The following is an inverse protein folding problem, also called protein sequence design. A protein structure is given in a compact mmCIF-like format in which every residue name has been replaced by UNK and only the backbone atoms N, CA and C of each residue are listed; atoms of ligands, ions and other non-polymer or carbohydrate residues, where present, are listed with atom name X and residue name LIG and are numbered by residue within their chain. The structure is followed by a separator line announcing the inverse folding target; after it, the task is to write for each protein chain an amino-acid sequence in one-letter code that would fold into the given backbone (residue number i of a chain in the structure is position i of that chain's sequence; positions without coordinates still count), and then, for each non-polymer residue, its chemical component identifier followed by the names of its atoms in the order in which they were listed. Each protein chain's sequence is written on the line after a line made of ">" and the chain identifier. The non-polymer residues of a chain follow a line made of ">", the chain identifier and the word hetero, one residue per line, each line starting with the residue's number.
data_IF_748718775526
#
_entry.id   IF_748718775526
#
_cell.length_a   1.000
_cell.length_b   1.000
_cell.length_c   1.000
_cell.angle_alpha   90.00
_cell.angle_beta   90.00
_cell.angle_gamma   90.00
#
_symmetry.space_group_name_H-M   'P 1'
#
loop_
_entity.id
_entity.type
_entity.pdbx_description
1 polymer ?
#
# COMPACT_ATOMS: atom_id res chain seq x y z
N UNK A 1 -14.51 10.26 -13.29
CA UNK A 1 -13.31 11.39 -13.41
C UNK A 1 -11.98 10.68 -13.36
N UNK A 2 -11.31 10.03 -14.16
CA UNK A 2 -9.86 9.34 -14.14
C UNK A 2 -8.85 10.99 -13.88
N UNK A 3 -7.52 10.93 -13.36
CA UNK A 3 -6.65 11.63 -13.62
C UNK A 3 -6.18 12.16 -15.23
N UNK A 4 -7.60 12.89 -15.67
CA UNK A 4 -7.01 13.00 -17.33
C UNK A 4 -6.43 14.31 -17.09
N UNK A 5 -5.17 14.06 -17.47
CA UNK A 5 -3.92 14.93 -17.59
C UNK A 5 -4.59 15.20 -19.09
N UNK A 6 -5.38 16.31 -19.34
CA UNK A 6 -5.53 16.96 -20.60
C UNK A 6 -4.40 18.30 -20.43
N UNK A 7 -3.47 18.29 -19.86
CA UNK A 7 -2.30 19.00 -20.08
C UNK A 7 -1.46 18.98 -20.83
N UNK A 8 -1.40 19.85 -21.83
CA UNK A 8 -0.56 20.01 -22.96
C UNK A 8 1.02 20.17 -22.72
N UNK A 9 2.18 19.80 -22.94
CA UNK A 9 3.63 19.88 -22.82
C UNK A 9 4.00 21.16 -21.98
N UNK A 10 2.82 22.00 -22.61
CA UNK A 10 3.22 23.78 -22.72
C UNK A 10 2.49 24.53 -21.63
N UNK A 11 1.49 23.73 -20.72
CA UNK A 11 0.22 24.30 -19.78
C UNK A 11 0.99 25.53 -18.74
N UNK A 12 0.86 26.36 -18.71
CA UNK A 12 1.64 27.29 -17.39
C UNK A 12 0.46 27.27 -16.71
N UNK A 13 0.88 26.48 -15.62
CA UNK A 13 -0.31 26.00 -14.28
C UNK A 13 -0.62 27.27 -13.55
N UNK A 14 0.84 28.26 -13.30
CA UNK A 14 1.18 29.22 -12.54
C UNK A 14 -0.21 30.35 -13.21
N UNK A 15 0.14 30.48 -14.26
CA UNK A 15 -0.40 32.02 -15.18
C UNK A 15 -2.43 31.64 -15.00
N UNK A 16 -2.35 30.18 -15.21
CA UNK A 16 -4.10 29.53 -15.03
C UNK A 16 -4.87 29.94 -13.75
N UNK A 17 -3.98 29.44 -12.86
CA UNK A 17 -4.43 29.73 -11.55
C UNK A 17 -4.78 31.48 -10.90
N UNK A 18 -3.66 31.82 -11.62
CA UNK A 18 -3.63 33.70 -11.23
C UNK A 18 -4.58 34.10 -11.79
N UNK A 19 -4.92 33.82 -13.28
CA UNK A 19 -5.69 34.14 -13.88
C UNK A 19 -7.28 34.13 -13.53
N UNK A 20 -7.48 32.96 -12.89
CA UNK A 20 -8.66 32.43 -12.39
C UNK A 20 -8.71 33.12 -11.00
N UNK A 21 -7.68 33.41 -9.88
CA UNK A 21 -7.97 34.32 -8.72
C UNK A 21 -8.07 35.40 -8.99
N UNK A 22 -7.33 36.25 -9.73
CA UNK A 22 -7.37 37.59 -10.02
C UNK A 22 -8.84 37.92 -10.40
N UNK A 23 -9.63 37.21 -10.84
CA UNK A 23 -11.47 37.48 -11.30
C UNK A 23 -11.78 37.92 -9.72
N UNK A 24 -11.32 37.33 -8.86
CA UNK A 24 -11.88 37.62 -7.12
C UNK A 24 -11.40 38.69 -6.51
N UNK A 25 -9.94 39.62 -7.20
CA UNK A 25 -9.27 40.25 -6.35
C UNK A 25 -9.72 41.90 -6.33
N UNK A 26 -10.84 41.70 -7.52
CA UNK A 26 -11.47 42.99 -7.76
C UNK A 26 -12.45 43.02 -6.95
N UNK A 27 -12.20 44.95 -6.66
CA UNK A 27 -13.13 45.77 -5.64
C UNK A 27 -14.66 46.27 -6.63
N UNK A 28 -15.90 46.20 -5.88
CA UNK A 28 -17.22 46.30 -7.08
C UNK A 28 -16.97 48.03 -7.17
N UNK A 29 -16.31 48.92 -6.52
CA UNK A 29 -15.81 50.02 -6.99
C UNK A 29 -14.94 50.54 -7.87
N UNK A 30 -14.48 49.82 -8.73
CA UNK A 30 -13.78 50.26 -9.95
C UNK A 30 -15.26 50.24 -10.84
N UNK A 31 -15.11 51.54 -11.44
CA UNK A 31 -16.42 52.25 -11.76
C UNK A 31 -16.71 51.27 -13.33
N UNK A 32 -18.07 50.86 -13.60
CA UNK A 32 -19.55 50.42 -14.44
C UNK A 32 -19.08 48.74 -14.43
N UNK A 33 -20.30 48.08 -13.86
CA UNK A 33 -21.30 47.60 -14.12
C UNK A 33 -22.39 47.18 -13.49
N UNK A 34 -23.47 46.97 -13.50
CA UNK A 34 -25.24 47.28 -13.23
C UNK A 34 -25.42 46.09 -12.15
N UNK A 35 -25.76 46.24 -11.21
CA UNK A 35 -26.50 45.11 -10.61
C UNK A 35 -27.26 44.09 -10.66
N UNK A 36 -27.04 42.94 -10.43
CA UNK A 36 -27.94 41.70 -9.83
C UNK A 36 -27.83 40.69 -9.26
N UNK A 37 -27.75 40.29 -8.09
CA UNK A 37 -27.85 39.08 -7.44
C UNK A 37 -26.77 38.11 -7.26
N UNK A 38 -25.31 38.32 -6.98
CA UNK A 38 -24.66 37.61 -6.08
C UNK A 38 -23.38 38.71 -5.80
N UNK A 39 -23.83 39.32 -4.06
CA UNK A 39 -22.70 40.15 -3.90
C UNK A 39 -21.41 39.26 -2.93
N UNK A 40 -20.49 39.38 -4.22
CA UNK A 40 -19.86 38.88 -3.56
C UNK A 40 -19.04 39.79 -2.14
N UNK A 41 -19.27 39.56 -0.87
CA UNK A 41 -18.99 40.33 -0.23
C UNK A 41 -17.42 40.69 0.56
N UNK A 42 -16.07 39.71 -0.26
CA UNK A 42 -15.18 40.02 -0.15
C UNK A 42 -14.19 39.99 -1.31
N UNK A 43 -12.93 41.32 -1.23
CA UNK A 43 -12.31 41.04 -2.53
C UNK A 43 -11.19 40.01 -1.90
N UNK A 44 -10.57 39.04 -2.33
CA UNK A 44 -9.70 38.41 -2.22
C UNK A 44 -8.52 39.25 -2.21
N UNK A 45 -7.46 38.77 -0.55
CA UNK A 45 -5.86 39.31 -0.89
C UNK A 45 -5.11 39.11 -2.00
N UNK A 46 -4.02 39.72 -3.00
CA UNK A 46 -3.23 39.14 -3.54
C UNK A 46 -2.22 38.25 -3.39
N UNK A 47 -2.03 37.11 -4.31
CA UNK A 47 -1.34 35.89 -4.14
C UNK A 47 -0.16 35.35 -4.99
N UNK A 48 0.68 35.21 -4.38
CA UNK A 48 2.09 35.00 -4.50
C UNK A 48 1.73 33.38 -4.90
N UNK A 49 2.25 32.58 -6.14
CA UNK A 49 2.23 31.19 -6.20
C UNK A 49 4.12 31.06 -6.42
N UNK A 50 4.39 30.91 -5.02
CA UNK A 50 5.80 30.43 -4.79
C UNK A 50 6.18 28.84 -5.08
N UNK A 51 5.53 28.12 -5.01
CA UNK A 51 5.56 26.21 -4.93
C UNK A 51 4.46 26.07 -6.26
N UNK A 52 4.64 24.66 -7.11
CA UNK A 52 3.28 24.34 -7.41
C UNK A 52 4.53 22.69 -6.53
N UNK A 53 3.48 21.64 -6.33
CA UNK A 53 4.07 20.55 -6.19
C UNK A 53 2.94 19.25 -6.16
N UNK A 54 3.44 18.03 -6.35
CA UNK A 54 2.76 17.21 -6.27
C UNK A 54 2.12 16.65 -4.57
N UNK A 55 1.31 16.07 -4.30
CA UNK A 55 0.58 15.31 -2.92
C UNK A 55 1.50 14.42 -2.34
N UNK A 56 2.34 13.44 -2.99
CA UNK A 56 3.45 12.43 -2.39
C UNK A 56 4.48 12.98 -1.99
N UNK A 57 5.10 14.37 -2.72
CA UNK A 57 6.10 15.32 -2.49
C UNK A 57 5.99 16.59 -1.14
N UNK A 58 4.80 17.01 -1.27
CA UNK A 58 4.07 17.24 -0.17
C UNK A 58 3.97 16.67 1.46
N UNK A 59 3.49 15.12 0.84
CA UNK A 59 3.31 14.48 2.39
C UNK A 59 4.99 14.04 2.87
N UNK A 60 5.90 13.63 2.32
CA UNK A 60 7.20 13.53 2.55
C UNK A 60 7.69 14.77 2.93
N UNK A 61 7.73 15.48 2.74
CA UNK A 61 8.04 17.44 3.21
C UNK A 61 7.82 17.78 4.47
N UNK A 62 6.29 17.13 4.77
CA UNK A 62 5.93 17.50 5.82
C UNK A 62 6.05 16.63 7.03
N UNK A 63 6.34 15.64 6.77
CA UNK A 63 6.94 14.84 7.68
C UNK A 63 8.45 15.11 7.87
N UNK A 64 9.29 15.09 7.32
CA UNK A 64 10.76 15.63 6.95
C UNK A 64 10.23 16.75 7.79
N UNK A 65 9.79 17.80 7.81
CA UNK A 65 9.87 18.83 8.34
C UNK A 65 9.65 18.75 10.02
N UNK A 66 8.75 17.28 10.51
CA UNK A 66 8.49 17.77 11.96
C UNK A 66 9.30 16.47 12.63
N UNK A 67 9.81 15.20 11.57
CA UNK A 67 10.86 14.51 11.73
C UNK A 67 12.35 15.08 12.24
N UNK A 68 12.82 16.34 12.09
CA UNK A 68 14.13 16.68 12.40
C UNK A 68 14.45 16.88 13.65
N UNK A 69 12.99 16.27 14.69
CA UNK A 69 13.54 16.16 16.00
C UNK A 69 14.00 15.23 16.98
N UNK A 70 13.71 14.10 16.02
CA UNK A 70 14.03 12.75 16.30
C UNK A 70 15.38 12.20 16.37
N UNK A 71 16.27 11.83 17.09
CA UNK A 71 17.96 10.86 16.66
C UNK A 71 17.53 9.74 16.19
N UNK A 72 18.35 9.85 15.22
CA UNK A 72 18.40 8.22 14.18
C UNK A 72 17.38 8.05 13.21
N UNK A 73 16.50 8.87 13.04
CA UNK A 73 15.55 9.12 11.71
C UNK A 73 15.49 9.97 11.39
N UNK A 74 15.02 9.42 9.70
CA UNK A 74 15.03 9.79 8.66
C UNK A 74 13.84 9.43 7.99
N UNK A 75 13.20 10.75 7.20
CA UNK A 75 11.90 10.17 6.20
C UNK A 75 12.81 10.26 4.94
N UNK A 76 12.51 9.14 4.21
CA UNK A 76 13.11 8.35 2.68
C UNK A 76 12.06 9.16 2.09
N UNK A 77 10.71 8.46 2.58
CA UNK A 77 9.94 8.09 1.03
C UNK A 77 8.14 9.17 1.54
N UNK A 78 7.96 9.43 0.46
CA UNK A 78 6.61 9.49 0.83
C UNK A 78 4.96 8.82 0.00
N UNK A 79 4.41 7.89 0.59
CA UNK A 79 3.70 7.63 -0.29
C UNK A 79 2.10 8.13 -0.46
N UNK A 80 1.06 8.01 -0.98
CA UNK A 80 -0.23 8.14 -0.69
C UNK A 80 -0.71 7.01 -1.53
N UNK A 81 -1.76 6.49 -0.50
CA UNK A 81 -2.70 5.53 -0.83
C UNK A 81 -4.39 6.08 -0.15
N UNK A 82 -4.85 6.28 -0.83
CA UNK A 82 -5.97 6.76 -0.98
C UNK A 82 -7.10 5.80 -1.76
N UNK A 83 -7.74 7.22 -3.04
CA UNK A 83 -8.71 7.35 -4.14
C UNK A 83 -7.45 6.23 -5.40
N UNK A 84 -6.48 7.06 -5.33
CA UNK A 84 -5.07 6.76 -6.22
C UNK A 84 -4.03 6.07 -5.02
N UNK A 85 -2.96 5.94 -5.82
CA UNK A 85 -1.62 5.53 -5.58
C UNK A 85 -0.58 6.31 -5.82
N UNK A 86 0.08 6.71 -5.34
CA UNK A 86 1.68 7.19 -5.83
C UNK A 86 2.39 7.04 -4.83
N UNK A 87 3.82 7.27 -4.81
CA UNK A 87 5.04 7.44 -4.31
C UNK A 87 6.19 8.94 -4.44
N UNK A 88 6.92 9.37 -3.96
CA UNK A 88 7.92 10.29 -3.92
C UNK A 88 9.17 9.33 -3.27
N UNK A 89 10.19 9.84 -3.76
CA UNK A 89 11.47 9.51 -2.78
C UNK A 89 12.51 10.61 -3.04
N UNK A 90 13.32 10.63 -2.37
CA UNK A 90 15.24 11.23 -2.54
C UNK A 90 15.72 10.22 -3.21
N UNK A 91 16.74 10.76 -4.14
CA UNK A 91 17.33 10.10 -4.89
C UNK A 91 18.15 11.12 -5.03
N UNK A 92 19.73 10.48 -4.72
CA UNK A 92 21.13 10.96 -5.34
C UNK A 92 21.08 11.26 -7.26
N UNK A 93 21.58 12.46 -7.29
CA UNK A 93 21.97 12.88 -8.69
C UNK A 93 22.44 11.92 -9.48
N UNK A 94 23.64 11.20 -8.87
CA UNK A 94 24.42 10.17 -9.30
C UNK A 94 23.99 8.83 -9.76
N UNK A 95 22.41 8.57 -9.02
CA UNK A 95 21.46 7.72 -9.09
C UNK A 95 20.61 7.81 -10.87
N UNK A 96 20.62 8.68 -11.17
CA UNK A 96 19.57 9.54 -12.02
C UNK A 96 20.53 9.62 -13.37
N UNK A 97 19.63 9.41 -14.53
CA UNK A 97 20.25 9.57 -15.96
C UNK A 97 20.45 10.74 -16.03
N UNK A 98 21.46 11.29 -16.77
CA UNK A 98 22.85 12.57 -16.94
C UNK A 98 22.02 13.36 -17.34
N UNK A 99 20.85 13.58 -18.55
CA UNK A 99 20.10 14.32 -18.77
C UNK A 99 19.03 15.07 -17.62
N UNK A 100 18.43 14.32 -16.64
CA UNK A 100 17.72 14.51 -15.60
C UNK A 100 18.89 14.72 -14.66
N UNK A 101 20.06 14.57 -14.42
CA UNK A 101 20.73 15.02 -13.16
C UNK A 101 21.34 16.64 -13.57
N UNK A 102 21.67 16.68 -15.30
CA UNK A 102 21.97 18.08 -15.45
C UNK A 102 20.85 19.13 -15.59
N UNK A 103 19.60 18.80 -15.90
CA UNK A 103 18.51 19.68 -15.38
C UNK A 103 18.51 20.31 -14.06
N UNK A 104 18.87 19.39 -12.84
CA UNK A 104 18.95 19.94 -11.70
C UNK A 104 19.58 20.94 -11.32
N UNK A 105 21.02 20.28 -12.11
CA UNK A 105 22.29 20.72 -11.52
C UNK A 105 22.35 22.45 -12.25
N UNK A 106 21.35 22.54 -13.73
CA UNK A 106 21.29 24.26 -14.38
C UNK A 106 20.48 25.05 -13.72
N UNK A 107 19.66 24.32 -12.07
CA UNK A 107 18.75 25.14 -11.25
C UNK A 107 19.67 25.53 -10.13
N UNK A 108 20.21 24.43 -9.57
CA UNK A 108 21.46 24.63 -8.32
C UNK A 108 22.96 23.34 -8.42
N UNK A 109 23.86 24.24 -9.16
CA UNK A 109 24.85 23.52 -8.99
C UNK A 109 25.47 22.61 -8.10
N UNK A 110 25.33 22.73 -6.76
CA UNK A 110 25.60 22.29 -5.17
C UNK A 110 24.77 21.20 -4.88
N UNK A 111 23.65 20.86 -6.22
CA UNK A 111 22.78 20.08 -5.55
C UNK A 111 23.46 18.10 -5.77
N UNK A 112 23.20 17.44 -4.45
CA UNK A 112 23.68 15.96 -4.64
C UNK A 112 22.51 15.15 -4.66
N UNK A 113 21.54 15.67 -4.30
CA UNK A 113 20.49 15.04 -4.08
C UNK A 113 18.91 15.54 -4.62
N UNK A 114 18.08 15.06 -5.30
CA UNK A 114 16.52 15.65 -5.47
C UNK A 114 15.31 14.59 -4.91
N UNK A 115 14.80 15.44 -4.83
CA UNK A 115 13.07 14.57 -4.53
C UNK A 115 12.58 13.87 -6.01
N UNK A 116 12.03 12.59 -6.53
CA UNK A 116 11.49 12.27 -7.40
C UNK A 116 9.89 11.68 -7.37
N UNK A 117 9.49 12.59 -7.84
CA UNK A 117 7.87 12.16 -7.55
C UNK A 117 7.71 11.02 -9.09
N UNK A 118 7.39 9.61 -8.40
CA UNK A 118 7.87 8.80 -9.33
C UNK A 118 6.38 8.22 -10.38
N UNK A 119 5.29 8.69 -9.99
CA UNK A 119 3.89 8.36 -10.61
C UNK A 119 4.04 6.88 -10.99
N UNK A 120 4.46 6.32 -10.06
CA UNK A 120 4.80 4.28 -9.94
C UNK A 120 3.61 3.38 -10.52
N UNK A 121 2.61 4.41 -10.73
CA UNK A 121 1.06 3.80 -10.92
C UNK A 121 1.14 3.42 -12.45
N UNK A 122 1.46 4.25 -13.21
CA UNK A 122 2.12 4.40 -14.53
C UNK A 122 1.93 3.38 -15.19
N UNK A 123 1.81 3.28 -16.92
CA UNK A 123 2.19 1.64 -17.86
C UNK A 123 3.49 0.95 -17.42
N UNK A 124 4.22 1.70 -16.99
CA UNK A 124 5.76 1.07 -16.83
C UNK A 124 6.04 0.04 -15.62
N UNK A 125 4.49 0.12 -14.90
CA UNK A 125 4.22 -1.02 -13.55
C UNK A 125 4.13 -1.82 -14.34
N UNK A 126 3.20 -2.49 -15.57
CA UNK A 126 2.54 -3.65 -16.23
C UNK A 126 3.58 -4.78 -16.57
N UNK A 127 4.96 -4.51 -16.79
CA UNK A 127 5.37 -5.83 -17.09
C UNK A 127 5.79 -6.67 -15.32
N UNK A 128 6.50 -6.23 -14.41
CA UNK A 128 6.71 -7.58 -13.34
C UNK A 128 5.78 -7.34 -12.62
N UNK A 129 4.19 -7.00 -13.08
CA UNK A 129 2.84 -7.80 -12.55
C UNK A 129 2.28 -8.95 -13.46
N UNK A 130 2.99 -9.04 -14.47
CA UNK A 130 2.47 -9.99 -15.94
C UNK A 130 3.57 -10.95 -15.72
N UNK A 131 4.78 -10.81 -15.67
CA UNK A 131 5.90 -11.42 -15.32
C UNK A 131 5.71 -12.50 -14.05
N UNK A 132 5.47 -12.10 -12.91
CA UNK A 132 5.02 -12.94 -11.87
C UNK A 132 3.64 -13.27 -11.04
N UNK A 133 2.39 -13.07 -13.01
CA UNK A 133 1.06 -13.42 -12.92
C UNK A 133 0.26 -12.94 -11.52
N UNK A 134 0.54 -12.15 -11.27
CA UNK A 134 -0.13 -11.37 -10.69
C UNK A 134 -2.00 -10.67 -10.94
N UNK A 135 -1.79 -10.59 -12.16
CA UNK A 135 -3.15 -9.98 -13.21
C UNK A 135 -4.36 -11.38 -13.21
N UNK A 136 -5.28 -11.29 -12.84
CA UNK A 136 -6.35 -12.19 -12.32
C UNK A 136 -7.40 -11.88 -13.67
N UNK A 137 -8.01 -12.52 -13.97
CA UNK A 137 -9.02 -12.20 -15.15
C UNK A 137 -10.31 -11.00 -14.72
N UNK A 138 -10.38 -11.03 -13.15
CA UNK A 138 -10.87 -9.84 -12.68
C UNK A 138 -10.54 -8.58 -13.16
N UNK A 139 -8.82 -8.30 -12.92
CA UNK A 139 -8.02 -6.95 -12.99
C UNK A 139 -8.24 -7.02 -14.47
N UNK A 140 -8.34 -7.89 -15.84
CA UNK A 140 -8.28 -7.84 -17.05
C UNK A 140 -9.85 -7.18 -17.29
N UNK A 141 -10.87 -7.52 -16.63
CA UNK A 141 -12.15 -6.80 -16.76
C UNK A 141 -12.00 -5.80 -16.10
N UNK A 142 -12.02 -4.83 -15.42
CA UNK A 142 -11.70 -3.79 -14.33
C UNK A 142 -10.66 -2.78 -15.36
N UNK A 143 -9.66 -3.04 -15.94
CA UNK A 143 -9.01 -2.52 -16.91
C UNK A 143 -9.81 -2.28 -18.19
N UNK A 144 -10.19 -3.09 -18.85
CA UNK A 144 -11.16 -2.98 -20.02
C UNK A 144 -12.15 -2.13 -20.08
N UNK A 145 -12.95 -1.77 -18.76
CA UNK A 145 -13.73 -1.07 -18.51
C UNK A 145 -13.07 0.15 -18.40
N UNK A 146 -12.01 0.84 -17.71
CA UNK A 146 -11.22 1.57 -17.72
C UNK A 146 -11.27 2.41 -19.11
N UNK A 147 -11.60 4.64 -18.32
CA UNK A 147 -11.52 5.29 -19.94
C UNK A 147 -10.36 5.01 -20.74
N UNK A 148 -9.45 4.59 -19.93
CA UNK A 148 -8.01 4.57 -21.23
C UNK A 148 -7.48 3.04 -19.95
N UNK A 149 -7.42 2.33 -20.88
CA UNK A 149 -7.16 0.88 -20.50
C UNK A 149 -5.71 0.64 -20.41
N UNK A 150 -4.79 0.27 -19.72
CA UNK A 150 -3.15 -0.55 -19.27
C UNK A 150 -2.70 1.26 -19.14
N UNK A 151 -3.74 2.28 -18.56
CA UNK A 151 -2.65 3.57 -17.74
C UNK A 151 -2.12 3.66 -16.73
N UNK A 152 -2.96 2.50 -15.89
CA UNK A 152 -2.81 2.70 -14.26
C UNK A 152 -2.56 1.43 -13.91
N UNK A 153 -1.89 0.48 -14.14
CA UNK A 153 -1.82 -1.22 -14.10
C UNK A 153 -2.02 -1.34 -12.47
N UNK A 154 -1.16 -0.69 -11.62
CA UNK A 154 -0.58 -0.66 -10.27
C UNK A 154 -1.98 -0.22 -9.69
N UNK A 155 -2.31 1.19 -10.17
CA UNK A 155 -3.46 1.56 -9.40
C UNK A 155 -4.60 1.06 -9.38
N UNK A 156 -4.60 0.41 -10.87
CA UNK A 156 -6.01 -0.91 -11.01
C UNK A 156 -6.14 -1.55 -10.16
N UNK A 157 -5.03 -2.14 -9.22
CA UNK A 157 -4.87 -3.43 -8.10
C UNK A 157 -4.82 -2.77 -6.73
N UNK A 158 -4.83 -1.68 -6.61
CA UNK A 158 -4.31 -0.93 -5.03
C UNK A 158 -4.73 0.54 -4.70
N UNK A 159 -5.43 1.08 -5.75
CA UNK A 159 -6.41 2.47 -5.15
C UNK A 159 -7.42 2.12 -5.20
N UNK A 160 -8.11 2.97 -4.38
CA UNK A 160 -9.16 2.66 -3.57
C UNK A 160 -10.24 2.92 -4.37
N UNK A 161 -10.25 3.70 -5.46
CA UNK A 161 -11.31 3.72 -6.66
C UNK A 161 -12.40 2.59 -7.12
N UNK A 162 -10.96 1.50 -7.38
CA UNK A 162 -10.75 0.59 -8.13
C UNK A 162 -11.24 -1.00 -7.07
N UNK A 163 -10.70 -0.44 -5.79
CA UNK A 163 -10.74 -1.71 -5.02
C UNK A 163 -12.27 -2.26 -4.73
N UNK A 164 -13.23 -1.65 -4.33
CA UNK A 164 -15.03 -2.00 -4.30
C UNK A 164 -15.51 -2.55 -5.84
N UNK A 165 -14.78 -1.42 -7.18
CA UNK A 165 -15.27 -2.30 -8.24
C UNK A 165 -14.70 -3.97 -8.82
N UNK A 166 -13.70 -4.06 -8.30
CA UNK A 166 -12.79 -5.20 -7.83
C UNK A 166 -12.99 -6.43 -7.36
N UNK A 167 -13.82 -5.72 -6.08
CA UNK A 167 -14.94 -7.12 -5.08
C UNK A 167 -16.03 -7.15 -5.68
N UNK A 168 -16.68 -6.03 -6.26
CA UNK A 168 -17.54 -6.20 -6.68
C UNK A 168 -18.04 -6.97 -7.77
N UNK A 169 -16.77 -7.43 -8.90
CA UNK A 169 -16.36 -7.89 -10.16
C UNK A 169 -16.44 -9.20 -9.75
N UNK A 170 -15.64 -9.62 -8.44
CA UNK A 170 -15.28 -11.27 -7.81
C UNK A 170 -16.66 -11.65 -7.23
N UNK A 171 -17.22 -10.93 -6.65
CA UNK A 171 -18.74 -11.34 -5.77
C UNK A 171 -19.42 -11.48 -6.55
N UNK A 172 -20.12 -10.82 -7.79
CA UNK A 172 -20.81 -10.68 -9.12
C UNK A 172 -20.31 -12.38 -9.69
N UNK A 173 -19.54 -12.43 -10.06
CA UNK A 173 -18.80 -13.69 -10.73
C UNK A 173 -19.16 -15.16 -9.93
N UNK A 174 -18.85 -14.83 -8.54
CA UNK A 174 -18.90 -15.62 -7.49
C UNK A 174 -20.68 -16.07 -7.15
N UNK A 175 -21.39 -15.15 -7.53
CA UNK A 175 -22.82 -15.35 -7.15
C UNK A 175 -23.74 -15.80 -8.11
N UNK A 176 -22.92 -15.34 -9.54
CA UNK A 176 -23.91 -16.10 -11.08
C UNK A 176 -23.22 -17.25 -11.36
N UNK A 177 -21.96 -17.37 -10.99
CA UNK A 177 -21.40 -18.70 -11.58
C UNK A 177 -21.21 -19.97 -10.64
N UNK A 178 -21.06 -19.39 -9.29
CA UNK A 178 -21.01 -20.48 -8.13
C UNK A 178 -21.69 -21.17 -7.49
N UNK A 179 -23.04 -19.76 -7.23
CA UNK A 179 -24.18 -20.38 -6.17
C UNK A 179 -25.85 -19.77 -7.26
N UNK A 180 -25.12 -19.96 -8.91
CA UNK A 180 -26.11 -20.11 -9.61
C UNK A 180 -27.80 -19.14 -10.08
N UNK A 181 -26.61 -17.89 -9.28
CA UNK A 181 -27.93 -16.54 -9.20
C UNK A 181 -28.74 -16.02 -10.79
N UNK A 182 -29.23 -15.84 -11.06
CA UNK A 182 -29.28 -14.88 -12.11
C UNK A 182 -29.03 -13.32 -12.03
N UNK A 183 -28.64 -12.94 -12.93
CA UNK A 183 -28.49 -11.34 -12.48
C UNK A 183 -29.23 -10.23 -11.98
N UNK A 184 -30.69 -10.83 -11.97
CA UNK A 184 -31.87 -9.90 -12.27
C UNK A 184 -32.07 -10.35 -10.64
N UNK A 185 -31.69 -11.43 -9.83
CA UNK A 185 -31.91 -11.32 -8.04
C UNK A 185 -31.10 -10.59 -7.57
N UNK A 186 -30.19 -10.25 -7.87
CA UNK A 186 -29.25 -9.45 -7.26
C UNK A 186 -29.34 -8.08 -6.76
N UNK A 187 -28.76 -7.60 -5.79
CA UNK A 187 -28.86 -6.34 -5.53
C UNK A 187 -28.34 -5.12 -6.69
N UNK A 188 -29.05 -4.04 -7.33
CA UNK A 188 -28.50 -3.31 -8.13
C UNK A 188 -27.06 -2.87 -7.87
N UNK A 189 -26.30 -2.53 -6.53
CA UNK A 189 -25.20 -2.17 -5.97
C UNK A 189 -24.24 -3.40 -6.69
N UNK A 190 -23.89 -4.55 -6.93
CA UNK A 190 -23.66 -6.01 -7.50
C UNK A 190 -23.67 -5.85 -8.85
N UNK A 191 -24.52 -5.58 -9.69
CA UNK A 191 -24.89 -5.08 -11.12
C UNK A 191 -24.13 -4.19 -11.82
N UNK A 192 -24.28 -2.72 -11.22
CA UNK A 192 -24.24 -1.80 -11.65
C UNK A 192 -22.55 -1.16 -11.56
N UNK A 193 -21.63 -1.13 -12.23
CA UNK A 193 -20.28 -0.88 -12.34
C UNK A 193 -20.10 0.36 -11.24
N UNK A 194 -19.22 0.23 -10.03
CA UNK A 194 -18.92 1.35 -9.69
C UNK A 194 -19.70 1.78 -8.31
N UNK A 195 -20.95 1.04 -8.14
CA UNK A 195 -21.99 0.98 -7.24
C UNK A 195 -21.60 0.47 -5.77
N UNK A 196 -20.96 -0.56 -5.56
CA UNK A 196 -20.44 -0.59 -4.63
C UNK A 196 -18.73 0.08 -4.44
N UNK A 197 -19.00 0.91 -2.99
CA UNK A 197 -17.85 2.19 -3.07
C UNK A 197 -16.97 1.04 -2.17
N UNK A 198 -15.73 1.40 -1.65
CA UNK A 198 -14.48 0.79 -0.53
C UNK A 198 -15.09 0.91 0.19
N UNK A 199 -15.81 2.38 0.61
CA UNK A 199 -16.18 3.28 2.06
C UNK A 199 -17.16 1.98 2.66
N UNK A 200 -18.31 1.87 1.86
CA UNK A 200 -19.22 0.70 1.97
C UNK A 200 -18.79 -0.51 2.58
N UNK A 201 -17.17 -1.30 1.65
CA UNK A 201 -16.77 -2.81 1.90
C UNK A 201 -15.98 -2.43 3.34
N UNK A 202 -15.42 -0.97 3.25
CA UNK A 202 -14.73 -0.81 5.05
C UNK A 202 -15.74 -0.94 6.19
N UNK A 203 -16.18 -0.17 5.69
CA UNK A 203 -17.36 0.35 6.95
C UNK A 203 -18.36 -0.84 7.49
N UNK A 204 -19.25 -1.85 6.43
CA UNK A 204 -19.92 -2.46 6.59
C UNK A 204 -19.40 -4.36 6.71
N UNK A 205 -18.70 -3.98 5.43
CA UNK A 205 -18.04 -5.51 5.42
C UNK A 205 -16.61 -6.26 5.95
N UNK A 206 -15.96 -4.96 6.11
CA UNK A 206 -14.71 -5.17 7.13
C UNK A 206 -14.43 -4.97 8.33
N UNK A 207 -15.48 -4.75 8.64
CA UNK A 207 -15.34 -4.44 10.16
C UNK A 207 -16.24 -5.72 11.27
N UNK A 208 -17.37 -6.54 9.93
CA UNK A 208 -18.30 -7.20 10.46
C UNK A 208 -17.73 -8.48 11.42
N UNK A 209 -18.32 -9.04 12.64
CA UNK A 209 -17.28 -9.67 13.61
C UNK A 209 -17.62 -11.12 13.16
N UNK A 210 -19.03 -11.24 12.54
CA UNK A 210 -19.77 -12.65 12.05
C UNK A 210 -20.20 -12.61 11.15
N UNK A 211 -19.95 -13.96 10.19
CA UNK A 211 -20.88 -13.85 8.53
C UNK A 211 -22.11 -13.81 8.95
N UNK A 212 -23.32 -14.01 9.87
CA UNK A 212 -24.46 -13.84 10.33
C UNK A 212 -24.62 -12.68 10.42
N UNK A 213 -23.95 -11.84 11.49
CA UNK A 213 -24.01 -10.58 11.65
C UNK A 213 -23.84 -9.61 10.48
N UNK A 214 -23.05 -10.10 9.17
CA UNK A 214 -23.01 -9.59 8.46
C UNK A 214 -24.04 -9.62 7.27
N UNK A 215 -24.53 -10.85 7.29
CA UNK A 215 -25.95 -11.26 6.30
C UNK A 215 -26.72 -10.60 6.56
N UNK A 216 -27.08 -10.25 8.31
CA UNK A 216 -28.31 -9.53 8.58
C UNK A 216 -27.95 -7.60 8.26
N UNK A 217 -26.61 -7.31 8.28
CA UNK A 217 -26.69 -5.90 8.09
C UNK A 217 -26.55 -5.82 6.61
N UNK A 218 -26.56 -6.92 5.62
CA UNK A 218 -26.90 -6.75 4.04
C UNK A 218 -27.73 -7.02 3.86
N UNK A 219 -29.01 -7.67 4.16
CA UNK A 219 -30.46 -7.56 4.19
C UNK A 219 -30.87 -6.34 4.52
N UNK A 220 -30.12 -5.89 4.96
CA UNK A 220 -31.35 -4.29 5.55
C UNK A 220 -29.95 -3.16 4.19
N UNK A 221 -29.00 -3.12 3.80
CA UNK A 221 -28.28 -2.00 3.36
C UNK A 221 -27.97 -2.67 1.88
N UNK A 222 -28.19 -3.73 1.45
CA UNK A 222 -27.49 -4.37 0.06
C UNK A 222 -28.98 -5.60 0.42
N UNK A 223 -30.20 -4.99 0.33
CA UNK A 223 -31.54 -5.45 0.11
C UNK A 223 -31.27 -6.10 -1.66
N UNK A 224 -31.88 -7.81 -1.89
CA UNK A 224 -32.52 -7.81 -2.94
C UNK A 224 -33.43 -6.94 -3.51
N UNK A 225 -33.67 -7.32 -5.19
CA UNK A 225 -34.85 -6.63 -5.78
C UNK A 225 -36.16 -6.90 -5.38
N UNK A 226 -37.42 -6.33 -5.34
CA UNK A 226 -38.28 -6.70 -4.98
C UNK A 226 -39.80 -8.21 -5.57
N UNK A 227 -38.38 -8.17 -6.72
CA UNK A 227 -39.07 -9.46 -8.10
C UNK A 227 -38.29 -10.96 -7.16
N UNK A 228 -37.26 -10.42 -6.37
CA UNK A 228 -36.44 -12.16 -6.05
C UNK A 228 -36.97 -12.63 -4.39
N UNK A 229 -36.69 -13.70 -4.41
CA UNK A 229 -36.80 -14.18 -2.84
C UNK A 229 -35.48 -14.79 -2.63
N UNK A 230 -34.18 -14.26 -3.08
CA UNK A 230 -32.88 -14.32 -2.73
C UNK A 230 -32.81 -13.49 -1.52
N UNK A 231 -31.86 -14.16 -0.81
CA UNK A 231 -31.47 -13.75 0.57
C UNK A 231 -30.01 -13.20 1.29
N UNK A 232 -29.23 -12.50 1.58
CA UNK A 232 -28.04 -12.58 2.24
C UNK A 232 -27.93 -13.91 3.16
N UNK A 233 -27.46 -14.83 2.86
CA UNK A 233 -27.32 -15.64 3.93
C UNK A 233 -25.78 -15.81 4.39
N UNK A 234 -25.85 -16.30 5.51
CA UNK A 234 -23.94 -16.35 6.33
C UNK A 234 -23.41 -17.15 4.92
N UNK A 235 -23.74 -17.98 4.35
CA UNK A 235 -22.47 -18.07 3.10
C UNK A 235 -21.95 -17.25 2.20
N UNK A 236 -23.06 -16.88 1.46
CA UNK A 236 -23.02 -15.59 0.28
C UNK A 236 -22.11 -14.46 1.30
N UNK A 237 -22.77 -13.81 2.62
CA UNK A 237 -21.89 -12.90 3.34
C UNK A 237 -20.60 -13.29 3.92
N UNK A 238 -20.27 -14.71 4.29
CA UNK A 238 -18.77 -14.87 4.62
C UNK A 238 -18.09 -15.16 3.27
N UNK A 239 -18.40 -15.69 2.10
CA UNK A 239 -17.91 -14.95 0.45
C UNK A 239 -17.51 -13.81 0.55
N UNK A 240 -18.58 -12.54 0.46
CA UNK A 240 -17.87 -11.24 0.12
C UNK A 240 -17.40 -10.76 1.09
N UNK A 241 -16.82 -11.08 2.39
CA UNK A 241 -15.89 -10.36 3.56
C UNK A 241 -14.78 -11.31 3.30
N UNK A 242 -14.78 -12.67 2.54
CA UNK A 242 -13.29 -13.00 2.19
C UNK A 242 -12.99 -12.50 1.28
N UNK A 243 -13.69 -11.92 0.18
CA UNK A 243 -13.07 -11.46 -1.22
C UNK A 243 -12.48 -10.32 -1.01
N UNK A 244 -13.56 -9.55 -0.05
CA UNK A 244 -12.81 -7.94 -0.11
C UNK A 244 -11.59 -8.46 1.22
N UNK A 245 -11.28 -9.15 2.04
CA UNK A 245 -10.03 -9.40 2.57
C UNK A 245 -8.84 -9.61 1.92
N UNK A 246 -8.70 -10.48 0.91
CA UNK A 246 -8.59 -11.34 0.05
C UNK A 246 -7.58 -9.71 -0.89
N UNK A 247 -8.58 -9.56 -1.57
CA UNK A 247 -8.18 -8.00 -2.44
C UNK A 247 -7.69 -7.04 -1.87
N UNK A 248 -7.85 -6.79 -0.32
CA UNK A 248 -7.20 -5.54 0.31
C UNK A 248 -5.67 -6.78 1.13
N UNK A 249 -5.60 -7.99 0.86
CA UNK A 249 -4.44 -8.31 0.85
C UNK A 249 -3.38 -8.12 0.16
N UNK A 250 -3.58 -8.18 -1.25
CA UNK A 250 -3.33 -8.26 -2.38
C UNK A 250 -3.02 -6.54 -2.16
N UNK A 251 -3.23 -6.03 -2.30
CA UNK A 251 -3.12 -4.43 -2.01
C UNK A 251 -1.82 -4.01 -1.34
N UNK A 252 -2.26 -4.38 -0.26
CA UNK A 252 -1.37 -4.07 1.38
C UNK A 252 0.07 -4.84 0.63
N UNK A 253 0.16 -6.04 0.38
CA UNK A 253 1.56 -6.67 -0.12
C UNK A 253 2.13 -5.59 -1.17
N UNK A 254 1.49 -5.76 -1.99
CA UNK A 254 1.53 -5.15 -3.68
C UNK A 254 2.38 -3.46 -3.39
N UNK A 255 1.50 -3.23 -2.27
CA UNK A 255 2.40 -1.75 -1.82
C UNK A 255 3.37 -1.25 -0.83
N UNK A 256 3.31 -2.93 -0.15
CA UNK A 256 4.73 -3.22 0.63
C UNK A 256 6.02 -3.35 -0.12
N UNK A 257 5.83 -4.42 -1.61
CA UNK A 257 6.50 -4.70 -2.82
C UNK A 257 7.41 -3.24 -3.06
N UNK A 258 6.20 -2.63 -3.72
CA UNK A 258 7.18 -1.56 -4.34
C UNK A 258 7.68 -0.34 -3.20
N UNK A 259 6.98 -0.40 -2.30
CA UNK A 259 7.68 0.54 -1.22
C UNK A 259 9.57 0.05 -0.35
N UNK A 260 9.40 -1.45 -0.94
CA UNK A 260 10.77 -2.27 -0.70
C UNK A 260 11.84 -1.88 -1.83
N UNK A 261 10.75 -2.38 -2.91
CA UNK A 261 11.49 -2.11 -4.11
C UNK A 261 12.13 -0.83 -4.06
N UNK A 262 11.66 0.24 -3.78
CA UNK A 262 11.78 1.80 -4.41
C UNK A 262 12.58 2.14 -3.53
N UNK A 263 13.10 1.66 -1.83
CA UNK A 263 14.07 1.76 -1.13
C UNK A 263 15.20 1.58 -1.58
N UNK A 264 15.29 -0.11 -2.31
CA UNK A 264 16.25 -0.18 -2.67
C UNK A 264 17.06 0.37 -4.25
N UNK A 265 16.20 0.41 -4.91
CA UNK A 265 16.06 1.38 -5.65
C UNK A 265 16.87 2.82 -5.73
N UNK A 266 16.93 3.50 -4.30
CA UNK A 266 17.35 5.12 -4.08
C UNK A 266 18.88 4.22 -3.05
N UNK A 267 19.33 2.76 -3.06
CA UNK A 267 20.08 2.84 -2.10
C UNK A 267 19.98 2.80 -0.66
N UNK A 268 18.21 2.99 -0.15
CA UNK A 268 18.15 3.09 1.30
C UNK A 268 18.49 1.84 1.90
N UNK A 269 18.15 1.02 1.44
CA UNK A 269 18.57 -0.53 1.94
C UNK A 269 18.78 -1.70 0.74
N UNK A 270 19.29 -2.89 1.09
CA UNK A 270 20.40 -3.71 0.82
C UNK A 270 19.08 -4.90 0.30
N UNK A 271 18.73 -5.52 -1.11
CA UNK A 271 18.42 -6.68 -1.13
C UNK A 271 19.28 -7.79 -1.11
N UNK A 272 18.79 -9.12 -1.10
CA UNK A 272 19.81 -9.94 -1.49
C UNK A 272 18.76 -10.74 -2.58
N UNK A 273 19.97 -10.76 -3.70
CA UNK A 273 19.22 -12.01 -4.82
C UNK A 273 19.50 -12.63 -4.37
N UNK A 274 18.57 -13.71 -4.18
CA UNK A 274 18.61 -14.86 -4.42
C UNK A 274 19.22 -15.46 -5.84
N UNK A 275 20.93 -15.94 -6.08
CA UNK A 275 20.91 -16.47 -6.94
C UNK A 275 20.16 -17.63 -7.55
N UNK A 276 19.51 -18.00 -8.50
CA UNK A 276 18.65 -19.25 -8.94
C UNK A 276 19.24 -20.13 -9.39
N UNK A 277 19.79 -20.89 -7.70
CA UNK A 277 20.70 -22.05 -7.50
C UNK A 277 19.65 -22.50 -6.47
N UNK A 278 18.58 -22.21 -6.25
CA UNK A 278 17.40 -22.82 -5.17
C UNK A 278 15.90 -22.75 -5.54
N UNK A 279 15.53 -22.57 -6.92
CA UNK A 279 14.14 -22.94 -7.41
C UNK A 279 13.98 -23.89 -7.09
N UNK A 280 12.64 -24.24 -5.94
CA UNK A 280 12.08 -24.91 -5.07
C UNK A 280 11.86 -25.88 -6.13
N UNK A 281 12.25 -27.45 -6.20
CA UNK A 281 12.04 -28.60 -7.02
C UNK A 281 10.47 -28.20 -6.73
N UNK A 282 9.25 -29.22 -7.57
CA UNK A 282 8.30 -29.52 -7.60
C UNK A 282 8.64 -31.00 -6.68
N UNK A 283 8.05 -30.96 -5.40
CA UNK A 283 8.28 -31.71 -4.41
C UNK A 283 6.76 -32.88 -4.84
N UNK A 284 6.72 -33.99 -5.35
CA UNK A 284 5.55 -34.85 -5.37
C UNK A 284 5.57 -35.93 -4.14
N UNK A 285 4.83 -34.62 -3.33
CA UNK A 285 3.35 -35.03 -2.01
C UNK A 285 2.66 -35.74 -2.92
N UNK A 286 2.72 -37.03 -2.95
CA UNK A 286 1.69 -37.92 -3.30
C UNK A 286 0.34 -37.34 -2.35
N UNK A 287 -0.47 -37.40 -2.88
CA UNK A 287 -1.96 -37.45 -2.47
C UNK A 287 -2.01 -38.50 -1.63
N UNK A 288 -2.91 -39.13 -0.07
CA UNK A 288 -3.20 -40.02 0.42
C UNK A 288 -3.97 -40.68 0.24
N UNK A 289 -3.53 -41.97 0.01
CA UNK A 289 -4.56 -43.42 -0.84
C UNK A 289 -5.18 -43.61 0.40
N UNK A 290 -6.45 -43.87 -0.10
CA UNK A 290 -7.28 -45.24 0.51
C UNK A 290 -6.22 -46.09 0.97
N UNK A 291 -6.48 -46.97 2.12
CA UNK A 291 -6.81 -48.21 2.69
C UNK A 291 -7.94 -48.78 3.67
N UNK A 292 -8.98 -49.01 2.89
CA UNK A 292 -9.87 -50.56 3.92
C UNK A 292 -8.98 -51.48 3.45
N UNK A 293 -8.73 -52.58 4.37
CA UNK A 293 -8.94 -53.93 4.63
C UNK A 293 -7.68 -54.42 5.82
N UNK A 294 -8.31 -55.39 6.09
CA UNK A 294 -7.64 -55.99 7.20
C UNK A 294 -6.59 -57.37 6.61
N UNK A 295 -5.44 -57.69 7.33
CA UNK A 295 -5.86 -58.37 8.20
C UNK A 295 -4.45 -59.35 9.43
N UNK A 296 -4.88 -59.62 10.30
CA UNK A 296 -4.12 -59.99 11.43
C UNK A 296 -2.64 -60.81 11.22
N UNK A 297 -1.38 -60.83 11.99
CA UNK A 297 -1.05 -61.78 12.57
C UNK A 297 0.29 -61.32 13.31
N UNK A 298 0.32 -60.95 14.50
CA UNK A 298 1.35 -62.48 15.34
C UNK A 298 1.89 -61.17 16.01
N UNK A 299 3.20 -60.90 17.28
CA UNK A 299 3.14 -62.02 18.42
C UNK A 299 3.50 -60.89 19.12
N UNK A 300 2.72 -60.55 20.37
CA UNK A 300 3.43 -60.77 21.98
C UNK A 300 4.24 -59.72 22.54
N UNK A 301 5.16 -59.30 23.47
CA UNK A 301 3.95 -58.94 24.90
C UNK A 301 5.88 -58.68 25.22
N UNK A 302 5.55 -57.30 26.68
CA UNK A 302 6.22 -57.36 28.05
C UNK A 302 7.19 -56.85 28.28
N UNK A 303 7.29 -55.30 28.88
CA UNK A 303 8.34 -54.93 29.63
C UNK A 303 8.96 -55.80 30.65
N UNK A 304 9.89 -55.25 30.83
CA UNK A 304 10.96 -54.87 31.81
C UNK A 304 11.73 -56.26 32.78
N UNK A 305 12.33 -56.31 33.98
CA UNK A 305 13.73 -54.83 34.20
C UNK A 305 14.76 -56.27 34.23
N UNK A 306 15.71 -55.37 34.64
CA UNK A 306 16.80 -55.67 35.56
C UNK A 306 18.24 -54.93 35.90
N UNK A 307 18.42 -54.68 37.18
CA UNK A 307 19.20 -53.51 38.23
C UNK A 307 20.54 -53.70 37.75
N UNK A 308 21.23 -52.32 37.50
CA UNK A 308 22.47 -51.71 38.11
C UNK A 308 23.61 -52.70 38.81
N UNK A 309 24.94 -52.60 38.37
CA UNK A 309 25.85 -52.57 38.95
C UNK A 309 26.79 -51.53 39.25
N UNK A 310 26.87 -51.17 40.50
CA UNK A 310 27.95 -50.26 41.52
C UNK A 310 29.64 -50.58 40.92
N UNK A 311 30.23 -49.70 41.23
CA UNK A 311 30.53 -48.22 41.37
C UNK A 311 32.35 -48.06 41.22
N UNK A 312 32.52 -47.44 41.15
CA UNK A 312 33.29 -46.37 42.26
C UNK A 312 34.02 -44.79 41.50
N UNK A 313 34.33 -44.18 42.31
CA UNK A 313 34.88 -42.52 41.48
C UNK A 313 34.86 -41.64 40.91
N UNK A 314 34.19 -40.51 41.01
CA UNK A 314 34.90 -39.21 40.72
C UNK A 314 34.01 -37.91 41.36
N UNK A 315 34.30 -37.40 42.33
CA UNK A 315 33.74 -36.18 42.47
C UNK A 315 32.90 -35.22 42.23
N UNK A 316 32.67 -34.04 43.00
CA UNK A 316 31.23 -33.25 42.49
C UNK A 316 31.69 -31.96 41.57
N UNK A 317 30.30 -31.63 40.99
CA UNK A 317 30.03 -30.03 41.06
C UNK A 317 30.62 -29.50 39.75
N UNK A 318 29.43 -29.42 38.75
CA UNK A 318 29.20 -28.26 37.54
C UNK A 318 27.87 -28.80 37.30
N UNK A 319 26.68 -27.56 37.47
CA UNK A 319 25.74 -27.65 36.76
C UNK A 319 26.02 -27.75 35.40
N UNK A 320 24.58 -28.00 34.12
CA UNK A 320 24.60 -27.36 33.17
C UNK A 320 25.34 -26.25 32.26
N UNK A 321 26.75 -26.58 31.92
CA UNK A 321 27.00 -24.98 31.15
C UNK A 321 26.67 -24.92 29.71
N UNK A 322 25.80 -24.12 29.78
CA UNK A 322 24.71 -23.31 28.96
C UNK A 322 26.15 -22.30 28.34
N UNK A 323 26.42 -22.22 26.91
CA UNK A 323 27.33 -21.59 25.90
C UNK A 323 26.67 -20.41 26.60
N UNK A 324 27.69 -19.48 26.81
CA UNK A 324 27.78 -18.00 26.83
C UNK A 324 27.95 -17.86 25.81
N UNK A 325 26.73 -17.27 24.94
CA UNK A 325 27.25 -16.87 23.40
C UNK A 325 27.90 -15.39 23.72
N UNK A 326 29.26 -15.43 23.15
CA UNK A 326 30.20 -14.00 23.43
C UNK A 326 29.55 -12.91 22.23
N UNK A 327 29.44 -12.00 22.92
CA UNK A 327 28.23 -10.85 21.91
C UNK A 327 29.42 -10.56 21.02
N UNK A 328 28.66 -11.46 19.75
CA UNK A 328 29.62 -10.76 18.39
C UNK A 328 29.79 -9.25 18.30
N UNK A 329 30.80 -8.32 18.34
CA UNK A 329 31.68 -7.37 18.53
C UNK A 329 30.00 -6.54 16.73
N UNK A 330 30.07 -5.83 17.91
CA UNK A 330 28.69 -4.98 16.85
C UNK A 330 29.95 -4.75 16.07
N UNK A 331 29.14 -4.52 14.67
CA UNK A 331 30.00 -3.83 13.49
C UNK A 331 30.18 -2.62 13.54
N UNK A 332 31.45 -1.93 13.48
CA UNK A 332 31.75 -0.39 13.37
C UNK A 332 30.25 0.51 13.06
N UNK A 333 29.46 0.20 12.43
CA UNK A 333 28.44 0.98 11.64
C UNK A 333 27.16 1.07 12.69
N UNK A 334 27.56 0.48 13.98
CA UNK A 334 26.30 0.71 15.04
C UNK A 334 26.74 1.59 16.28
N UNK A 335 27.38 2.66 16.09
CA UNK A 335 28.09 3.68 17.02
C UNK A 335 27.09 5.01 17.21
N UNK A 336 25.79 4.50 16.04
CA UNK A 336 24.89 5.90 16.47
C UNK A 336 23.23 5.09 16.88
N UNK A 337 23.72 3.79 17.06
CA UNK A 337 22.21 2.89 16.73
C UNK A 337 21.55 2.61 15.59
N UNK A 338 20.36 1.70 16.19
CA UNK A 338 19.96 1.71 14.84
C UNK A 338 18.80 2.53 14.07
N UNK A 339 19.10 2.82 13.12
CA UNK A 339 18.50 3.92 11.81
C UNK A 339 17.29 3.30 11.35
N UNK A 340 16.23 3.83 12.07
CA UNK A 340 14.57 4.50 11.64
C UNK A 340 14.60 5.28 9.92
N UNK A 341 14.41 4.69 9.57
CA UNK A 341 14.06 4.93 7.67
C UNK A 341 12.56 5.15 7.79
N UNK A 342 11.86 6.09 7.96
CA UNK A 342 10.50 6.51 7.81
C UNK A 342 10.07 6.40 6.24
N UNK A 343 9.14 6.00 5.89
CA UNK A 343 7.73 5.95 4.84
C UNK A 343 6.65 7.03 5.40
N UNK A 344 6.64 8.22 5.19
CA UNK A 344 5.73 8.78 5.20
C UNK A 344 4.43 8.43 4.38
N UNK A 345 3.13 8.19 4.93
CA UNK A 345 1.68 8.18 4.20
C UNK A 345 0.83 9.08 4.92
N UNK A 346 -0.36 8.97 3.69
CA UNK A 346 -1.23 9.48 3.73
C UNK A 346 -2.67 8.73 2.75
N UNK A 347 -3.65 9.57 3.07
CA UNK A 347 -5.21 8.45 2.36
C UNK A 347 -5.77 7.76 3.16
N UNK A 348 -6.93 7.58 2.22
CA UNK A 348 -8.12 7.56 2.96
C UNK A 348 -7.91 5.80 3.03
N UNK A 349 -7.02 4.70 2.60
CA UNK A 349 -6.92 3.34 2.41
C UNK A 349 -6.60 2.74 3.21
N UNK A 350 -4.97 4.47 3.45
CA UNK A 350 -4.39 3.10 4.56
C UNK A 350 -4.41 4.15 5.68
N UNK A 351 -4.87 5.17 5.88
CA UNK A 351 -5.68 5.45 7.20
C UNK A 351 -6.84 4.83 8.10
N UNK A 352 -7.78 4.67 6.85
CA UNK A 352 -9.11 4.40 7.65
C UNK A 352 -9.74 2.67 7.49
N UNK A 353 -8.93 1.93 6.23
CA UNK A 353 -9.36 1.03 5.91
C UNK A 353 -9.36 -0.13 6.90
N UNK A 354 -9.75 -0.84 7.73
CA UNK A 354 -9.58 -1.79 8.42
C UNK A 354 -8.20 -2.30 8.44
N UNK A 355 -6.75 -2.24 9.60
CA UNK A 355 -6.18 -2.88 9.51
C UNK A 355 -4.93 -2.92 8.44
N UNK A 356 -5.13 -2.01 7.37
CA UNK A 356 -4.70 -2.15 5.86
C UNK A 356 -2.94 -1.56 6.64
N UNK A 357 -2.69 -0.31 7.16
CA UNK A 357 -1.50 0.03 7.89
C UNK A 357 -0.89 -1.15 8.38
N UNK A 358 -1.15 -2.03 9.15
CA UNK A 358 -0.84 -2.94 9.92
C UNK A 358 -0.15 -4.37 8.92
N UNK A 359 -1.26 -4.36 8.19
CA UNK A 359 -0.72 -5.51 7.12
C UNK A 359 0.03 -5.48 6.24
N UNK A 360 0.25 -3.68 5.41
CA UNK A 360 1.31 -3.57 4.59
C UNK A 360 2.32 -3.10 5.50
N UNK A 361 2.76 -3.06 6.81
CA UNK A 361 3.99 -2.92 7.69
C UNK A 361 4.24 -4.02 7.82
N UNK A 362 3.13 -5.29 8.29
CA UNK A 362 3.56 -6.51 8.37
C UNK A 362 4.72 -7.64 7.25
N UNK A 363 3.67 -6.88 5.58
CA UNK A 363 4.65 -7.25 4.93
C UNK A 363 6.07 -6.58 4.38
N UNK A 364 6.24 -5.07 4.89
CA UNK A 364 7.45 -4.67 4.50
C UNK A 364 8.57 -5.31 6.11
N UNK A 365 7.83 -5.37 7.07
CA UNK A 365 9.17 -5.89 7.83
C UNK A 365 9.30 -7.36 7.51
N UNK A 366 8.54 -8.30 7.19
CA UNK A 366 8.76 -9.80 6.18
C UNK A 366 9.78 -9.19 5.04
N UNK A 367 9.89 -8.69 4.22
CA UNK A 367 10.40 -8.63 2.80
C UNK A 367 11.71 -8.01 3.54
N UNK A 368 12.13 -7.36 4.43
CA UNK A 368 12.86 -6.94 4.70
C UNK A 368 13.67 -7.82 5.49
N UNK A 369 13.29 -8.60 6.38
CA UNK A 369 13.66 -9.57 7.13
C UNK A 369 14.43 -10.69 6.38
N UNK A 370 13.79 -10.82 5.51
CA UNK A 370 13.79 -11.90 4.27
C UNK A 370 15.52 -11.84 3.45
N UNK A 371 15.89 -10.69 4.17
CA UNK A 371 16.87 -9.83 3.16
C UNK A 371 18.28 -9.95 3.81
N UNK A 372 18.15 -10.49 5.30
CA UNK A 372 19.09 -10.22 6.71
C UNK A 372 19.37 -9.00 7.09
N UNK A 373 20.05 -9.14 8.19
CA UNK A 373 20.44 -7.62 8.45
C UNK A 373 21.44 -6.43 7.94
N UNK A 374 20.24 -5.26 7.60
CA UNK A 374 20.86 -4.06 7.07
C UNK A 374 21.94 -3.57 7.70
N UNK A 375 22.41 -2.55 6.90
CA UNK A 375 24.05 -1.78 7.30
C UNK A 375 23.36 -1.00 8.03
N UNK A 376 24.17 -0.64 9.36
CA UNK A 376 23.40 0.08 10.61
C UNK A 376 22.24 -0.21 10.94
N UNK A 377 21.61 -1.28 11.04
CA UNK A 377 20.64 -1.82 11.81
C UNK A 377 18.95 -1.21 11.09
N UNK A 378 19.48 -0.67 9.65
CA UNK A 378 18.35 0.07 9.33
C UNK A 378 17.04 -0.47 9.43
N UNK A 379 15.74 -0.29 9.94
CA UNK A 379 14.21 -0.72 9.90
C UNK A 379 13.61 0.50 8.62
N UNK A 380 12.42 -0.16 8.67
CA UNK A 380 11.30 0.97 7.59
C UNK A 380 10.18 1.09 8.81
N UNK A 381 9.56 2.25 8.78
CA UNK A 381 8.75 2.43 9.33
C UNK A 381 7.66 3.24 8.63
N UNK A 382 6.21 2.88 8.26
CA UNK A 382 4.93 3.50 8.16
C UNK A 382 4.80 4.49 8.86
N UNK A 383 4.69 5.90 8.86
CA UNK A 383 4.52 7.04 9.75
C UNK A 383 3.49 7.63 8.80
N UNK A 384 2.41 7.88 9.51
CA UNK A 384 1.54 9.13 9.03
C UNK A 384 1.43 10.19 9.16
N UNK A 385 1.25 11.10 8.30
CA UNK A 385 0.73 12.18 7.60
C UNK A 385 -0.41 12.95 8.09
N UNK A 386 -1.00 13.84 8.89
CA UNK A 386 -2.09 14.73 8.48
C UNK A 386 -1.90 15.97 8.29
N UNK A 387 -2.48 16.14 7.31
CA UNK A 387 -2.35 17.79 6.24
C UNK A 387 -1.01 17.86 5.70
N UNK A 388 -0.43 16.60 4.83
CA UNK A 388 0.88 16.39 4.80
C UNK A 388 0.49 17.35 2.98
N UNK A 389 -0.24 17.05 2.68
CA UNK A 389 -0.08 17.73 1.15
C UNK A 389 -0.62 19.28 1.65
N UNK A 390 -0.86 20.14 2.85
CA UNK A 390 -1.02 21.46 2.94
C UNK A 390 0.12 22.09 3.67
N UNK A 391 0.37 21.16 4.75
CA UNK A 391 1.45 21.54 5.57
C UNK A 391 2.98 21.26 4.72
N UNK A 392 3.33 20.18 4.01
CA UNK A 392 4.41 20.28 3.10
C UNK A 392 3.89 21.49 1.72
N UNK A 393 3.09 21.79 1.04
CA UNK A 393 3.44 22.70 0.30
C UNK A 393 3.91 24.20 1.01
N UNK A 394 3.45 24.47 2.23
CA UNK A 394 3.71 25.23 3.41
C UNK A 394 5.25 25.14 3.26
N UNK A 395 5.59 24.11 4.00
CA UNK A 395 7.02 24.08 4.08
C UNK A 395 8.08 24.39 2.68
N UNK A 396 7.41 24.00 1.65
CA UNK A 396 8.01 23.70 0.31
C UNK A 396 8.05 25.49 -0.51
N UNK A 397 7.14 25.81 -0.28
CA UNK A 397 6.86 27.37 -0.29
C UNK A 397 7.59 28.09 0.67
N UNK A 398 8.14 27.94 1.70
CA UNK A 398 8.86 29.22 2.63
C UNK A 398 10.27 28.36 2.44
N UNK A 399 11.07 26.76 1.69
CA UNK A 399 12.31 26.79 1.25
C UNK A 399 12.29 27.75 0.02
N UNK A 400 11.25 27.89 -0.87
CA UNK A 400 11.47 29.05 -2.52
C UNK A 400 11.88 30.27 -1.60
N UNK A 401 11.04 30.72 -0.85
CA UNK A 401 10.78 32.36 -0.42
C UNK A 401 11.92 32.73 -0.01
N UNK A 402 12.80 31.44 0.93
CA UNK A 402 14.18 32.21 1.53
C UNK A 402 15.43 31.94 0.90
N UNK A 403 15.41 31.45 -0.58
CA UNK A 403 16.26 31.60 -1.73
C UNK A 403 16.22 32.89 -2.29
#
# INVERSE_FOLDING_TARGET
>A
MGKGFAITSDLNLRNILLSGYERHTRRPDDEDEPSSKRRKLFALPKLKIAAITNDAVATLASLAYAVKSLPNSRVAMGIIVGTGCNATILMKLSSLHETKANHVKSKDSEAVETVINTEWTLAGSAPPLKELDIITKWDIELDRACARPGFQPFEYLTGGRYIGELIRLILFDYLTNVRGLASKELPANLVQEYALTTTYISDNVARARSDLELADVLNHSLPSPESSEWQWDAVCAGAFRKIARTVQKRAAGLIAAAVVGLLACANEIELKVESTENSPQPSSAASPEHNGGADVTAVTNFLSPSTSKVSTNAQRGNGPIVPVLSPTPTPADWQSGPEELVVAYTGGIIQHYPNFKNMCQQFIDRLIMRTGPQKSGKSVFLREVSDGGVIGAGVLAGMVANR
#
